data_IF_534175085040
#
_entry.id   IF_534175085040
#
_cell.length_a   1.000
_cell.length_b   1.000
_cell.length_c   1.000
_cell.angle_alpha   90.00
_cell.angle_beta   90.00
_cell.angle_gamma   90.00
#
_symmetry.space_group_name_H-M   'P 1'
#
loop_
_entity.id
_entity.type
_entity.pdbx_description
1 polymer ?
#
# COMPACT_ATOMS: atom_id res chain seq x y z
N UNK A 1 12.47 -3.41 -33.15
CA UNK A 1 12.98 -3.75 -31.91
C UNK A 1 13.08 -2.43 -31.21
N UNK A 2 12.12 -3.27 -29.77
CA UNK A 2 11.37 -3.08 -28.78
C UNK A 2 12.74 -3.56 -27.78
N UNK A 3 14.03 -2.45 -26.68
CA UNK A 3 14.52 -3.29 -26.65
C UNK A 3 13.78 -2.88 -24.85
N UNK A 4 12.64 -4.21 -24.58
CA UNK A 4 11.92 -3.86 -22.91
C UNK A 4 12.28 -4.77 -21.89
N UNK A 5 13.82 -3.45 -21.70
CA UNK A 5 14.77 -3.66 -20.57
C UNK A 5 13.29 -3.36 -19.80
N UNK A 6 13.43 -4.75 -18.85
CA UNK A 6 12.35 -5.19 -17.92
C UNK A 6 12.76 -3.78 -16.82
N UNK A 7 12.09 -2.73 -16.64
CA UNK A 7 12.63 -1.36 -15.63
C UNK A 7 12.10 -1.87 -14.24
N UNK A 8 12.78 -2.63 -13.40
CA UNK A 8 13.00 -2.99 -12.33
C UNK A 8 12.06 -1.50 -11.29
N UNK A 9 10.84 -1.36 -11.11
CA UNK A 9 10.49 -0.16 -10.48
C UNK A 9 10.55 -0.13 -8.76
N UNK A 10 11.87 1.02 -8.53
CA UNK A 10 12.23 1.09 -7.02
C UNK A 10 10.79 1.63 -6.20
N UNK A 11 10.83 0.58 -5.45
CA UNK A 11 9.39 1.33 -4.36
C UNK A 11 9.99 1.88 -2.88
N UNK A 12 10.85 1.34 -2.73
CA UNK A 12 11.68 1.27 -1.16
C UNK A 12 13.06 2.15 -1.40
N UNK A 13 13.28 3.21 -0.25
CA UNK A 13 14.59 3.40 -0.67
C UNK A 13 15.75 2.82 0.38
N UNK A 14 16.54 2.64 0.22
CA UNK A 14 17.37 1.73 1.27
C UNK A 14 17.13 1.58 3.14
N UNK A 15 16.92 2.71 3.32
CA UNK A 15 15.78 2.58 4.60
C UNK A 15 15.04 2.25 4.80
N UNK A 16 13.99 1.31 3.62
CA UNK A 16 12.69 0.96 3.66
C UNK A 16 11.64 2.17 3.87
N UNK A 17 12.12 3.78 2.94
CA UNK A 17 10.77 4.61 2.96
C UNK A 17 10.75 4.34 1.30
N UNK A 18 9.21 4.04 1.66
CA UNK A 18 8.48 4.25 0.16
C UNK A 18 8.97 5.44 -0.44
N UNK A 19 9.13 5.34 -2.25
CA UNK A 19 8.76 6.24 -3.02
C UNK A 19 7.68 6.56 -3.57
N UNK A 20 6.50 6.04 -2.91
CA UNK A 20 5.47 6.19 -3.42
C UNK A 20 3.91 6.29 -2.62
N UNK A 21 4.56 7.24 -1.33
CA UNK A 21 4.16 6.80 -0.15
C UNK A 21 2.58 6.92 0.04
N UNK A 22 1.85 7.34 -0.86
CA UNK A 22 0.20 7.86 -1.09
C UNK A 22 -0.42 6.32 -2.03
N UNK A 23 0.27 5.32 -1.76
CA UNK A 23 -0.14 3.67 -2.44
C UNK A 23 0.84 3.05 -1.84
N UNK A 24 1.78 2.90 -1.46
CA UNK A 24 2.62 2.02 -0.79
C UNK A 24 2.91 2.52 0.74
N UNK A 25 2.78 2.23 1.83
CA UNK A 25 3.34 2.70 3.43
C UNK A 25 4.82 2.63 3.38
N UNK A 26 5.49 3.33 3.93
CA UNK A 26 6.68 3.03 4.47
C UNK A 26 6.91 1.98 5.62
N UNK A 27 7.98 0.97 5.37
CA UNK A 27 8.39 -0.39 6.30
C UNK A 27 8.15 0.18 7.79
N UNK A 28 7.45 -0.91 8.30
CA UNK A 28 7.78 -0.78 9.93
C UNK A 28 8.52 -1.74 10.45
N UNK A 29 8.93 -1.22 11.67
CA UNK A 29 10.50 -2.17 12.29
C UNK A 29 9.82 -2.07 14.00
N UNK A 30 8.68 -3.21 14.21
CA UNK A 30 8.35 -3.08 15.53
C UNK A 30 9.01 -3.32 16.27
N UNK A 31 10.03 -4.47 16.16
CA UNK A 31 10.76 -5.30 16.61
C UNK A 31 12.11 -5.61 16.30
N UNK A 32 13.26 -5.73 17.10
CA UNK A 32 14.52 -6.37 16.28
C UNK A 32 13.98 -7.51 15.37
N UNK A 33 14.95 -7.40 14.51
CA UNK A 33 15.02 -8.63 13.55
C UNK A 33 13.13 -8.73 12.65
N UNK A 34 12.71 -7.94 12.91
CA UNK A 34 11.16 -7.55 11.98
C UNK A 34 11.15 -6.59 11.77
N UNK A 35 10.56 -6.59 10.51
CA UNK A 35 10.58 -5.24 9.43
C UNK A 35 9.64 -5.97 8.42
N UNK A 36 8.37 -5.04 8.34
CA UNK A 36 7.50 -5.64 7.06
C UNK A 36 6.08 -4.13 6.77
N UNK A 37 5.99 -4.01 5.68
CA UNK A 37 4.59 -3.36 5.89
C UNK A 37 3.19 -4.23 5.23
N UNK A 38 1.76 -3.38 5.57
CA UNK A 38 1.05 -4.08 5.26
C UNK A 38 0.32 -3.39 3.90
N UNK A 39 -0.23 -3.59 2.52
CA UNK A 39 -0.62 -2.82 1.57
C UNK A 39 -1.59 -3.78 0.93
N UNK A 40 -2.51 -2.49 0.52
CA UNK A 40 -3.39 -3.34 -0.67
C UNK A 40 -2.95 -3.56 -2.09
N UNK A 41 -3.24 -4.31 -2.90
CA UNK A 41 -2.71 -4.81 -4.13
C UNK A 41 -3.12 -3.54 -5.25
N UNK A 42 -1.98 -2.85 -5.77
CA UNK A 42 -1.63 -1.64 -6.67
C UNK A 42 -1.31 -2.52 -7.51
N UNK A 43 -1.14 -1.14 -8.97
CA UNK A 43 -0.14 -1.46 -10.35
C UNK A 43 0.43 -0.28 -10.33
N UNK A 44 1.91 0.14 -10.84
CA UNK A 44 2.60 1.31 -10.65
C UNK A 44 3.17 1.13 -12.33
N UNK A 45 3.00 1.18 -13.47
CA UNK A 45 3.58 1.68 -14.34
C UNK A 45 3.82 -0.01 -14.76
N UNK A 46 3.51 -0.69 -14.54
CA UNK A 46 3.81 -2.56 -14.66
C UNK A 46 2.02 -2.57 -15.76
N UNK A 47 2.43 -2.97 -16.82
CA UNK A 47 1.22 -3.62 -17.92
C UNK A 47 1.36 -5.53 -17.72
N UNK A 48 2.14 -5.54 -16.70
CA UNK A 48 1.94 -7.14 -16.64
C UNK A 48 1.14 -7.85 -15.61
N UNK A 49 0.42 -8.57 -15.98
CA UNK A 49 -0.72 -9.33 -15.44
C UNK A 49 -0.03 -10.02 -13.87
N UNK A 50 1.36 -10.12 -13.43
CA UNK A 50 2.11 -10.74 -12.17
C UNK A 50 3.71 -9.78 -12.36
N UNK A 51 3.79 -9.83 -11.19
CA UNK A 51 5.02 -8.93 -10.54
C UNK A 51 5.60 -9.74 -9.45
N UNK A 52 7.17 -9.77 -9.52
CA UNK A 52 7.54 -10.66 -8.82
C UNK A 52 8.55 -9.33 -8.14
N UNK A 53 8.51 -9.16 -6.30
CA UNK A 53 9.49 -8.52 -5.56
C UNK A 53 10.94 -8.72 -5.29
N UNK A 54 12.23 -7.94 -5.28
CA UNK A 54 13.39 -8.13 -5.06
C UNK A 54 13.83 -7.29 -3.88
N UNK A 55 13.86 -7.94 -2.74
CA UNK A 55 14.29 -6.91 -1.35
C UNK A 55 15.86 -7.00 -0.81
N UNK A 56 16.62 -5.83 -0.59
CA UNK A 56 17.59 -6.05 -0.04
C UNK A 56 17.44 -5.79 1.59
N UNK A 57 17.65 -6.90 2.07
CA UNK A 57 18.11 -7.08 3.50
C UNK A 57 19.33 -6.48 4.46
N UNK A 58 19.22 -5.48 5.13
CA UNK A 58 20.51 -4.87 6.07
C UNK A 58 20.32 -4.63 7.30
N UNK A 59 21.16 -5.57 7.92
CA UNK A 59 21.12 -5.64 9.01
C UNK A 59 22.21 -4.55 10.21
N UNK A 60 21.50 -4.00 10.94
CA UNK A 60 22.51 -2.52 11.96
C UNK A 60 22.43 -3.81 13.00
N UNK A 61 23.91 -2.61 13.47
CA UNK A 61 24.29 -3.23 15.15
C UNK A 61 23.25 -2.87 16.19
N UNK A 62 23.06 -3.30 17.17
CA UNK A 62 22.15 -3.11 18.39
C UNK A 62 23.37 -2.24 19.38
N UNK A 63 23.22 -0.79 19.61
CA UNK A 63 24.31 -0.22 19.84
C UNK A 63 23.31 0.07 21.21
N UNK A 64 24.21 -0.15 22.66
CA UNK A 64 23.68 0.12 23.70
C UNK A 64 22.06 -0.43 24.08
N UNK A 65 21.79 -1.54 23.51
CA UNK A 65 20.37 -2.03 23.54
C UNK A 65 19.51 -1.47 22.91
N UNK A 66 20.08 -0.35 21.58
CA UNK A 66 18.74 0.55 20.73
C UNK A 66 19.24 -0.09 19.55
N UNK A 67 18.35 -0.10 18.80
CA UNK A 67 18.47 -0.18 17.30
C UNK A 67 18.21 1.32 16.73
N UNK A 68 18.80 1.98 16.13
CA UNK A 68 18.19 3.20 15.56
C UNK A 68 17.35 3.24 14.12
N UNK A 69 15.87 3.48 14.15
CA UNK A 69 15.05 3.07 13.19
C UNK A 69 15.10 4.17 12.24
N UNK A 70 14.59 4.31 10.82
CA UNK A 70 15.17 5.58 10.00
C UNK A 70 13.27 6.49 10.42
N UNK A 71 13.87 7.59 9.88
CA UNK A 71 12.76 8.33 9.60
C UNK A 71 12.13 8.48 8.41
N UNK A 72 11.28 8.73 7.98
CA UNK A 72 10.65 8.58 6.92
C UNK A 72 10.02 9.61 6.71
N UNK A 73 9.87 10.69 5.73
CA UNK A 73 8.90 11.57 5.49
C UNK A 73 7.73 11.59 5.89
N UNK A 74 6.61 12.27 6.31
CA UNK A 74 5.27 12.03 6.64
C UNK A 74 4.87 12.29 5.46
N UNK A 75 4.02 11.47 5.15
CA UNK A 75 3.25 11.40 4.00
C UNK A 75 1.53 12.68 4.22
N UNK A 76 1.74 13.36 3.62
CA UNK A 76 0.50 14.33 4.07
C UNK A 76 -0.54 14.04 2.83
N UNK A 77 -1.28 13.11 3.54
CA UNK A 77 -2.85 12.86 3.02
C UNK A 77 -3.46 13.97 3.17
N UNK A 78 -3.67 14.71 1.57
CA UNK A 78 -4.95 15.69 1.65
C UNK A 78 -6.01 15.21 1.67
N UNK A 79 -7.07 15.03 2.69
CA UNK A 79 -8.00 14.32 2.47
C UNK A 79 -9.00 13.89 1.93
N UNK A 80 -8.72 13.88 0.51
CA UNK A 80 -9.46 14.00 -0.57
C UNK A 80 -9.74 12.40 -1.19
N UNK A 81 -10.35 11.42 -0.13
CA UNK A 81 -10.72 10.25 -0.48
C UNK A 81 -11.54 10.37 -1.75
N UNK A 82 -11.04 10.23 -2.84
CA UNK A 82 -11.89 9.39 -3.97
C UNK A 82 -11.66 8.19 -4.34
N UNK A 83 -12.72 7.42 -3.98
CA UNK A 83 -12.73 5.88 -4.18
C UNK A 83 -13.47 5.69 -5.79
N UNK A 84 -12.29 5.32 -6.12
CA UNK A 84 -12.75 5.25 -7.83
C UNK A 84 -13.46 3.65 -7.39
N UNK A 85 -14.47 3.51 -6.76
CA UNK A 85 -15.25 2.60 -6.87
C UNK A 85 -15.11 1.89 -8.16
N UNK A 86 -15.03 1.08 -8.47
CA UNK A 86 -14.80 0.09 -10.20
C UNK A 86 -16.41 -0.09 -9.77
N UNK A 87 -17.63 0.29 -10.81
CA UNK A 87 -18.83 0.00 -10.89
C UNK A 87 -19.06 -1.41 -11.99
N UNK A 88 -19.02 -2.22 -11.21
CA UNK A 88 -19.54 -3.49 -12.08
C UNK A 88 -21.04 -3.01 -12.53
N UNK A 89 -21.33 -3.27 -13.75
CA UNK A 89 -22.66 -3.69 -13.98
C UNK A 89 -23.85 -4.37 -13.41
N UNK A 90 -24.55 -4.18 -12.45
CA UNK A 90 -25.86 -4.30 -12.88
C UNK A 90 -26.23 -5.84 -12.27
N UNK A 91 -26.91 -6.28 -11.19
CA UNK A 91 -28.29 -6.76 -11.00
C UNK A 91 -28.84 -5.77 -9.84
N UNK A 92 -30.04 -5.46 -10.54
CA UNK A 92 -30.81 -4.45 -9.65
C UNK A 92 -31.86 -5.73 -9.21
N UNK A 93 -31.75 -5.68 -7.44
CA UNK A 93 -32.85 -6.33 -6.69
C UNK A 93 -33.43 -5.22 -6.11
N UNK A 94 -34.47 -4.73 -6.21
CA UNK A 94 -35.60 -4.12 -6.02
C UNK A 94 -36.27 -4.33 -4.39
N UNK A 95 -35.57 -2.63 -3.37
CA UNK A 95 -35.46 -3.48 -2.22
C UNK A 95 -36.80 -2.23 -2.22
N UNK A 96 -38.45 -3.14 -1.68
CA UNK A 96 -39.58 -2.17 -1.18
C UNK A 96 -39.79 -2.11 -0.02
N UNK A 97 -39.99 -0.82 0.20
CA UNK A 97 -39.91 -0.05 1.46
C UNK A 97 -41.08 -0.50 1.33
N UNK A 98 -41.35 -1.20 3.30
CA UNK A 98 -42.66 -1.13 3.98
C UNK A 98 -42.50 -0.28 4.73
N UNK A 99 -43.48 0.78 4.61
CA UNK A 99 -44.26 1.92 5.91
C UNK A 99 -44.45 0.98 7.18
N UNK A 100 -44.22 0.68 8.02
CA UNK A 100 -44.96 0.45 9.30
C UNK A 100 -45.79 1.83 10.12
N UNK A 101 -46.76 1.77 9.98
CA UNK A 101 -47.70 2.77 9.98
C UNK A 101 -48.28 2.28 11.46
N UNK A 102 -48.16 3.08 12.72
CA UNK A 102 -48.55 2.64 14.05
C UNK A 102 -49.82 2.36 14.51
N UNK A 103 -49.93 2.24 15.79
CA UNK A 103 -51.34 2.33 16.70
C UNK A 103 -51.57 1.26 17.35
N UNK A 104 -50.41 1.25 18.71
CA UNK A 104 -51.34 0.85 19.82
C UNK A 104 -51.06 1.76 21.36
#
# INVERSE_FOLDING_TARGET
MHNTSLMDVPILDEFGCSLFPNILPHVEYPSDLNGGLLVNAFSLDVDQTAVFFECNVKLLLKLNGVCRRPLCPRVRFRRHITVFQRTTPDIQKRSRNLSKIGGA
#
